data_IF_862748220241
#
_entry.id   IF_862748220241
#
_cell.length_a   1.000
_cell.length_b   1.000
_cell.length_c   1.000
_cell.angle_alpha   90.00
_cell.angle_beta   90.00
_cell.angle_gamma   90.00
#
_symmetry.space_group_name_H-M   'P 1'
#
loop_
_entity.id
_entity.type
_entity.pdbx_description
1 polymer ?
#
# COMPACT_ATOMS: atom_id res chain seq x y z
N UNK A 1 2.60 -7.15 -2.94
CA UNK A 1 1.62 -5.93 -3.14
C UNK A 1 1.73 -5.88 -4.49
N UNK A 2 1.68 -6.01 -5.86
CA UNK A 2 1.31 -5.87 -6.98
C UNK A 2 0.06 -5.68 -7.33
N UNK A 3 -1.15 -6.64 -7.05
CA UNK A 3 -2.68 -6.26 -6.88
C UNK A 3 -3.21 -5.02 -6.20
N UNK A 4 -2.60 -4.38 -4.96
CA UNK A 4 -2.87 -3.33 -4.25
C UNK A 4 -2.70 -2.47 -5.13
N UNK A 5 -1.70 -2.40 -5.79
CA UNK A 5 -1.05 -1.02 -6.85
C UNK A 5 -1.89 -1.27 -7.84
N UNK A 6 -2.57 -2.29 -8.46
CA UNK A 6 -3.30 -1.83 -9.75
C UNK A 6 -4.82 -1.51 -9.27
N UNK A 7 -5.32 -1.88 -8.08
CA UNK A 7 -6.57 -1.47 -7.71
C UNK A 7 -6.87 -0.32 -6.77
N UNK A 8 -6.12 0.32 -6.42
CA UNK A 8 -6.05 0.77 -5.75
C UNK A 8 -5.06 2.42 -5.75
N UNK A 9 -5.20 3.32 -6.07
CA UNK A 9 -5.26 4.60 -6.51
C UNK A 9 -4.43 5.21 -5.72
N UNK A 10 -4.36 5.42 -4.29
CA UNK A 10 -3.39 5.87 -3.18
C UNK A 10 -2.17 4.67 -3.28
N UNK A 11 -2.50 3.52 -3.20
CA UNK A 11 -1.32 2.73 -3.40
C UNK A 11 -0.50 2.45 -4.71
N UNK A 12 -1.10 3.11 -5.80
CA UNK A 12 -0.37 3.33 -6.93
C UNK A 12 0.28 4.58 -6.84
N UNK A 13 -0.13 5.83 -6.46
CA UNK A 13 0.54 7.21 -5.78
C UNK A 13 1.78 6.63 -5.27
N UNK A 14 1.45 6.06 -3.95
CA UNK A 14 2.45 5.73 -3.10
C UNK A 14 3.68 4.80 -3.71
N UNK A 15 3.35 3.87 -4.57
CA UNK A 15 4.40 2.81 -5.61
C UNK A 15 4.97 4.08 -6.58
N UNK A 16 4.90 4.68 -7.52
CA UNK A 16 4.99 5.39 -8.19
C UNK A 16 6.25 6.57 -7.04
N UNK A 17 5.33 7.04 -5.98
CA UNK A 17 6.57 8.12 -5.69
C UNK A 17 7.99 7.06 -5.10
N UNK A 18 7.73 6.16 -4.70
CA UNK A 18 9.10 5.14 -4.05
C UNK A 18 9.85 4.82 -5.72
N UNK A 19 9.54 4.67 -6.81
CA UNK A 19 9.55 4.64 -8.04
C UNK A 19 10.20 5.72 -8.33
N UNK A 20 10.09 7.09 -8.02
CA UNK A 20 10.61 8.10 -8.21
C UNK A 20 11.80 8.37 -7.08
N UNK A 21 11.91 7.63 -5.99
CA UNK A 21 13.06 7.55 -5.66
C UNK A 21 14.58 6.48 -6.17
N UNK A 22 14.25 5.95 -7.10
CA UNK A 22 15.42 5.44 -8.04
C UNK A 22 15.02 3.82 -7.21
N UNK A 23 13.94 3.49 -6.39
CA UNK A 23 14.02 2.56 -5.88
C UNK A 23 13.71 1.01 -6.95
N UNK A 24 14.27 -0.08 -6.56
CA UNK A 24 13.51 -0.73 -8.22
C UNK A 24 12.16 -1.42 -7.79
N UNK A 25 11.63 -2.29 -8.60
CA UNK A 25 10.24 -2.63 -8.84
C UNK A 25 9.87 -3.46 -7.37
N UNK A 26 10.47 -4.17 -6.97
CA UNK A 26 10.48 -4.95 -6.12
C UNK A 26 10.91 -4.63 -4.65
N UNK A 27 11.91 -3.55 -4.52
CA UNK A 27 11.90 -2.66 -3.26
C UNK A 27 10.42 -1.97 -2.97
N UNK A 28 9.83 -1.09 -4.36
CA UNK A 28 8.88 -0.50 -4.32
C UNK A 28 7.38 -1.17 -3.71
N UNK A 29 7.47 -2.34 -4.41
CA UNK A 29 6.73 -3.35 -4.46
C UNK A 29 6.53 -3.98 -2.46
N UNK A 30 7.79 -3.85 -1.81
CA UNK A 30 8.03 -4.13 -0.78
C UNK A 30 7.58 -3.24 0.39
N UNK A 31 7.91 -1.90 -0.01
CA UNK A 31 7.19 -0.61 0.98
C UNK A 31 5.71 -0.53 0.75
N UNK A 32 4.60 -0.87 -0.59
CA UNK A 32 3.49 -1.14 -0.56
C UNK A 32 3.26 -2.46 0.03
N UNK A 33 4.03 -3.14 0.60
CA UNK A 33 3.39 -4.70 1.66
C UNK A 33 3.54 -4.19 2.66
N UNK A 34 4.67 -3.14 3.29
CA UNK A 34 4.57 -2.68 4.56
C UNK A 34 3.68 -1.75 5.13
N UNK A 35 3.06 -0.54 3.86
CA UNK A 35 2.30 0.32 4.33
C UNK A 35 1.01 -0.42 4.70
N UNK A 36 0.48 -1.55 3.72
CA UNK A 36 -0.85 -2.30 3.84
C UNK A 36 -1.17 -2.94 5.02
N UNK A 37 -0.08 -3.85 5.42
CA UNK A 37 -0.22 -4.32 6.86
C UNK A 37 -0.14 -3.21 7.79
N UNK A 38 0.24 -2.02 7.58
CA UNK A 38 0.17 -1.19 8.94
C UNK A 38 -1.30 -0.86 8.62
N UNK A 39 -1.69 -0.29 7.29
CA UNK A 39 -2.99 -0.03 7.29
C UNK A 39 -3.98 -0.79 8.13
N UNK A 40 -4.34 -2.17 7.63
CA UNK A 40 -5.01 -3.58 8.27
C UNK A 40 -4.87 -3.50 9.58
N UNK A 41 -3.54 -3.34 10.68
CA UNK A 41 -3.53 -3.40 12.20
C UNK A 41 -4.18 -2.06 12.43
N UNK A 42 -4.01 -0.88 11.71
CA UNK A 42 -4.94 0.18 12.47
C UNK A 42 -5.95 -0.10 12.04
N UNK A 43 -6.79 -0.43 10.98
CA UNK A 43 -8.43 -0.59 11.31
C UNK A 43 -8.56 -1.32 11.99
N UNK A 44 -7.70 -2.65 12.83
CA UNK A 44 -8.05 -3.65 14.10
C UNK A 44 -8.27 -3.07 14.97
N UNK A 45 -6.73 -2.14 15.21
CA UNK A 45 -7.03 -1.73 16.79
C UNK A 45 -7.75 -0.37 17.26
N UNK A 46 -8.37 -0.03 16.36
CA UNK A 46 -9.15 1.30 15.97
C UNK A 46 -10.43 0.76 16.37
N UNK A 47 -10.73 -0.24 15.97
CA UNK A 47 -11.85 -0.78 15.44
C UNK A 47 -12.97 -0.05 14.08
N UNK A 48 -12.18 0.35 12.92
CA UNK A 48 -12.41 1.07 11.86
C UNK A 48 -13.21 -0.05 11.04
N UNK A 49 -14.16 -0.17 10.82
CA UNK A 49 -14.85 -0.77 9.30
C UNK A 49 -14.13 -1.69 7.71
N UNK A 50 -14.09 -1.87 7.97
CA UNK A 50 -13.26 -2.13 6.35
C UNK A 50 -14.70 -1.74 5.14
N UNK A 51 -14.31 -0.68 4.08
CA UNK A 51 -15.38 -0.46 3.47
C UNK A 51 -15.09 -1.34 2.29
N UNK A 52 -16.36 -1.97 2.18
CA UNK A 52 -16.01 -3.21 0.95
C UNK A 52 -16.92 -2.23 0.09
N UNK A 53 -17.56 -1.14 -0.27
CA UNK A 53 -18.58 -0.62 -1.75
C UNK A 53 -17.55 0.57 -2.09
#
# INVERSE_FOLDING_TARGET
>A
AWNVVRNNATFKAYYDAKRAEGRSHYNALGHCSGKLVRVIWKMLTDNVEFNLK
#
